data_IF_357719613415
#
_entry.id   IF_357719613415
#
_cell.length_a   1.000
_cell.length_b   1.000
_cell.length_c   1.000
_cell.angle_alpha   90.00
_cell.angle_beta   90.00
_cell.angle_gamma   90.00
#
_symmetry.space_group_name_H-M   'P 1'
#
loop_
_entity.id
_entity.type
_entity.pdbx_description
1 polymer ?
#
# COMPACT_ATOMS: atom_id res chain seq x y z
N UNK A 1 -8.26 -34.12 22.88
CA UNK A 1 -8.99 -32.99 22.57
C UNK A 1 -8.33 -32.31 21.63
N UNK A 2 -8.11 -31.57 20.74
CA UNK A 2 -7.36 -30.89 19.99
C UNK A 2 -7.72 -29.57 20.48
N UNK A 3 -7.45 -28.43 20.73
CA UNK A 3 -7.67 -27.39 21.52
C UNK A 3 -6.94 -26.40 20.46
N UNK A 4 -7.54 -24.67 20.64
CA UNK A 4 -7.01 -23.77 19.74
C UNK A 4 -5.21 -23.91 19.48
N UNK A 5 -5.02 -24.19 20.93
CA UNK A 5 -3.19 -24.25 20.78
C UNK A 5 -2.51 -25.05 19.81
N UNK A 6 -3.56 -25.78 19.52
CA UNK A 6 -2.72 -27.44 18.62
C UNK A 6 -3.21 -26.46 17.17
N UNK A 7 -4.20 -26.00 17.04
CA UNK A 7 -4.27 -25.23 15.97
C UNK A 7 -3.17 -24.30 15.30
N UNK A 8 -3.42 -23.62 16.33
CA UNK A 8 -2.17 -22.42 16.01
C UNK A 8 -0.50 -23.18 15.29
N UNK A 9 -0.73 -24.42 15.80
CA UNK A 9 0.70 -25.06 15.28
C UNK A 9 0.75 -25.55 14.59
N UNK A 10 -0.48 -25.82 13.49
CA UNK A 10 -0.34 -26.58 12.28
C UNK A 10 -0.08 -25.28 11.34
N UNK A 11 0.82 -25.70 10.49
CA UNK A 11 1.46 -25.65 9.35
C UNK A 11 0.24 -24.35 8.20
N UNK A 12 -1.12 -25.00 8.02
CA UNK A 12 -2.07 -24.25 7.43
C UNK A 12 -2.28 -23.32 8.37
N UNK A 13 -2.57 -22.78 9.17
CA UNK A 13 -2.74 -21.71 10.19
C UNK A 13 -1.74 -20.64 10.33
N UNK A 14 -0.06 -20.89 10.44
CA UNK A 14 0.53 -20.24 10.24
C UNK A 14 1.15 -19.66 8.73
N UNK A 15 0.27 -20.40 7.61
CA UNK A 15 0.50 -19.68 6.60
C UNK A 15 -0.95 -19.22 5.86
N UNK A 16 -1.89 -19.06 7.07
CA UNK A 16 -3.07 -18.38 6.91
C UNK A 16 -2.41 -16.77 7.56
N UNK A 17 -2.15 -17.08 8.43
CA UNK A 17 -1.34 -15.73 9.33
C UNK A 17 -0.34 -15.08 8.37
N UNK A 18 0.27 -15.79 8.12
CA UNK A 18 1.30 -15.04 7.10
C UNK A 18 0.46 -14.24 6.26
N UNK A 19 0.25 -14.95 5.75
CA UNK A 19 -0.93 -14.28 4.71
C UNK A 19 -1.79 -12.93 5.01
N UNK A 20 -2.53 -13.42 5.76
CA UNK A 20 -3.03 -11.85 6.91
C UNK A 20 -2.33 -10.87 6.67
N UNK A 21 -0.98 -11.43 7.03
CA UNK A 21 -0.32 -10.19 7.61
C UNK A 21 0.09 -9.35 6.41
N UNK A 22 0.81 -10.15 5.64
CA UNK A 22 0.99 -9.20 4.18
C UNK A 22 -0.20 -8.57 3.71
N UNK A 23 -1.38 -9.25 3.64
CA UNK A 23 -2.26 -8.31 2.75
C UNK A 23 -2.73 -7.15 3.37
N UNK A 24 -2.74 -6.79 5.07
CA UNK A 24 -3.23 -6.22 6.23
C UNK A 24 -1.90 -5.06 5.96
N UNK A 25 -0.75 -5.57 5.67
CA UNK A 25 0.32 -4.52 5.62
C UNK A 25 0.07 -3.84 4.00
N UNK A 26 -0.28 -4.45 2.91
CA UNK A 26 -0.38 -4.03 1.64
C UNK A 26 -1.62 -3.31 1.79
N UNK A 27 -2.71 -3.17 2.47
CA UNK A 27 -3.92 -2.42 2.28
C UNK A 27 -3.79 -1.52 3.36
N UNK A 28 -3.00 -1.86 4.65
CA UNK A 28 -2.27 -0.65 5.01
C UNK A 28 -1.92 0.70 4.76
N UNK A 29 -0.71 -0.02 3.79
CA UNK A 29 0.12 1.21 2.63
C UNK A 29 -0.63 1.94 1.72
N UNK A 30 -1.77 0.96 1.06
CA UNK A 30 -2.34 1.63 0.11
C UNK A 30 -3.24 2.39 1.38
N UNK A 31 -4.08 2.77 2.40
CA UNK A 31 -4.98 3.70 2.69
C UNK A 31 -4.16 4.86 3.18
N UNK A 32 -2.67 5.07 3.62
CA UNK A 32 -2.01 5.82 4.12
C UNK A 32 -1.65 6.55 2.96
N UNK A 33 -1.14 5.99 1.88
CA UNK A 33 -0.98 7.01 0.54
C UNK A 33 -2.13 7.45 -0.41
N UNK A 34 -3.31 6.80 -0.16
CA UNK A 34 -4.63 7.56 -0.76
C UNK A 34 -4.87 8.21 0.29
N UNK A 35 -4.61 8.39 1.69
CA UNK A 35 -5.04 9.01 2.43
C UNK A 35 -4.11 10.52 2.46
N UNK A 36 -2.94 10.76 2.20
CA UNK A 36 -2.00 11.35 2.25
C UNK A 36 -2.33 12.13 0.71
N UNK A 37 -2.27 11.85 -0.15
CA UNK A 37 -2.46 12.27 -1.48
C UNK A 37 -4.03 12.95 -1.51
N UNK A 38 -4.77 12.80 -0.96
CA UNK A 38 -5.91 13.20 -0.17
C UNK A 38 -6.22 14.60 0.23
N UNK A 39 -5.23 14.53 1.30
CA UNK A 39 -4.72 16.10 2.03
C UNK A 39 -3.92 16.52 1.12
N UNK A 40 -3.23 16.18 0.47
CA UNK A 40 -2.29 17.35 0.28
C UNK A 40 -2.99 17.71 -1.60
N UNK A 41 -3.72 16.84 -2.29
CA UNK A 41 -4.15 17.40 -3.47
C UNK A 41 -5.91 17.47 -3.77
N UNK A 42 -6.30 17.51 -2.80
CA UNK A 42 -7.87 16.51 -3.11
C UNK A 42 -8.52 15.36 -3.15
N UNK A 43 -9.58 15.51 -4.12
CA UNK A 43 -10.20 14.46 -4.80
C UNK A 43 -8.72 14.03 -5.12
N UNK A 44 -8.92 12.60 -5.24
CA UNK A 44 -7.82 11.76 -6.32
C UNK A 44 -8.81 11.55 -7.54
N UNK A 45 -8.20 12.20 -8.64
CA UNK A 45 -8.68 11.79 -10.08
C UNK A 45 -8.31 10.72 -10.60
N UNK A 46 -8.99 10.29 -11.46
CA UNK A 46 -8.06 9.17 -12.34
C UNK A 46 -6.97 9.10 -12.76
N UNK A 47 -6.11 10.16 -12.81
CA UNK A 47 -4.73 10.16 -13.25
C UNK A 47 -4.01 9.79 -11.89
N UNK A 48 -4.48 10.28 -10.95
CA UNK A 48 -3.28 9.64 -9.49
C UNK A 48 -3.90 8.71 -9.20
N UNK A 49 -5.42 8.09 -8.86
CA UNK A 49 -5.50 7.19 -8.99
C UNK A 49 -4.35 5.53 -9.56
N UNK A 50 -4.36 6.10 -10.94
CA UNK A 50 -3.63 4.90 -11.74
C UNK A 50 -2.37 4.68 -11.48
N UNK A 51 -1.48 5.92 -10.94
CA UNK A 51 -0.20 6.23 -10.20
C UNK A 51 -0.06 5.49 -9.15
N UNK A 52 -0.77 5.28 -8.09
CA UNK A 52 -0.78 4.49 -6.94
C UNK A 52 -0.48 3.03 -6.38
N UNK A 53 -0.91 2.17 -7.82
CA UNK A 53 0.11 0.77 -7.36
C UNK A 53 1.17 1.08 -8.01
N UNK A 54 2.10 1.98 -8.80
CA UNK A 54 3.62 1.87 -8.81
C UNK A 54 4.12 2.75 -7.53
N UNK A 55 3.42 3.81 -7.19
CA UNK A 55 3.83 4.41 -5.71
C UNK A 55 4.01 3.28 -4.57
N UNK A 56 3.12 2.30 -4.51
CA UNK A 56 3.00 1.15 -3.39
C UNK A 56 4.45 -0.01 -4.07
N UNK A 57 4.77 0.04 -4.88
CA UNK A 57 6.07 -0.18 -5.47
C UNK A 57 7.56 -0.04 -4.44
N UNK A 58 7.21 1.25 -4.22
CA UNK A 58 8.34 1.69 -3.50
C UNK A 58 8.24 1.35 -1.73
N UNK A 59 9.08 1.37 -1.26
CA UNK A 59 9.52 0.75 0.39
C UNK A 59 8.48 2.27 0.96
N UNK A 60 7.92 2.29 2.19
CA UNK A 60 7.56 3.52 3.31
C UNK A 60 8.43 4.14 3.31
N UNK A 61 9.69 4.24 3.73
CA UNK A 61 10.89 4.97 3.40
C UNK A 61 11.56 5.84 1.89
N UNK A 62 10.66 5.67 0.57
CA UNK A 62 10.92 5.64 -0.77
C UNK A 62 9.76 6.77 -1.00
N UNK A 63 8.62 6.64 -0.65
CA UNK A 63 7.45 7.23 -0.87
C UNK A 63 7.09 7.98 -0.43
N UNK A 64 7.62 7.37 1.39
CA UNK A 64 6.52 8.94 2.26
C UNK A 64 7.15 10.23 1.82
N UNK A 65 8.65 10.36 1.99
CA UNK A 65 9.50 11.64 1.52
C UNK A 65 9.17 12.45 0.13
N UNK A 66 9.11 11.36 -0.97
CA UNK A 66 8.18 11.47 -2.21
C UNK A 66 6.96 12.13 -2.53
N UNK A 67 6.08 11.47 -1.47
CA UNK A 67 4.51 12.05 -1.21
C UNK A 67 4.34 13.33 -0.96
N UNK A 68 5.44 13.66 -0.04
CA UNK A 68 5.60 14.66 0.97
C UNK A 68 5.93 16.23 0.24
N UNK A 69 7.24 15.90 -0.44
CA UNK A 69 7.68 17.11 -1.52
C UNK A 69 7.65 16.98 -2.75
N UNK A 70 7.10 15.80 -3.48
CA UNK A 70 6.54 16.21 -4.77
C UNK A 70 5.23 17.17 -5.41
N UNK A 71 5.04 17.46 -5.87
CA UNK A 71 3.82 18.13 -6.16
C UNK A 71 3.15 17.10 -6.85
N UNK A 72 1.80 16.76 -7.51
CA UNK A 72 0.75 16.62 -8.24
C UNK A 72 1.79 15.87 -9.54
N UNK A 73 2.16 17.38 -10.64
CA UNK A 73 2.24 16.68 -11.71
C UNK A 73 3.59 16.70 -11.99
N UNK A 74 4.42 16.31 -10.60
CA UNK A 74 5.94 15.56 -10.82
C UNK A 74 5.51 13.96 -10.41
N UNK A 75 4.75 13.50 -9.94
CA UNK A 75 4.34 12.10 -9.49
C UNK A 75 3.58 11.86 -10.92
N UNK A 76 2.66 12.67 -11.28
CA UNK A 76 2.27 12.38 -12.90
C UNK A 76 3.02 12.12 -13.51
N UNK A 77 4.44 13.19 -13.65
CA UNK A 77 5.31 12.44 -14.81
C UNK A 77 6.19 11.39 -14.61
N UNK A 78 6.57 11.18 -13.15
CA UNK A 78 7.29 10.19 -12.47
C UNK A 78 6.60 8.74 -13.01
N UNK A 79 5.22 9.07 -12.81
CA UNK A 79 4.79 7.76 -12.41
C UNK A 79 3.55 7.12 -13.80
N UNK A 80 3.27 8.32 -14.16
CA UNK A 80 1.92 8.47 -14.99
C UNK A 80 2.55 7.27 -16.51
N UNK A 81 4.12 7.43 -16.60
CA UNK A 81 4.20 7.27 -17.79
C UNK A 81 4.32 5.41 -18.03
N UNK A 82 3.47 4.75 -18.63
CA UNK A 82 2.99 3.43 -19.52
C UNK A 82 2.84 4.07 -20.80
N UNK A 83 3.52 3.96 -21.45
CA UNK A 83 3.36 3.14 -22.74
C UNK A 83 2.80 1.57 -22.53
#
# INVERSE_FOLDING_TARGET
>A
MFGLSDLKQTRVYQEALAEGEERGLQEGERLVVENLLRVRFGELDPEIQAIISRILQLSPEEFTPLLLHCSKQELLNQFGNCQ
#
